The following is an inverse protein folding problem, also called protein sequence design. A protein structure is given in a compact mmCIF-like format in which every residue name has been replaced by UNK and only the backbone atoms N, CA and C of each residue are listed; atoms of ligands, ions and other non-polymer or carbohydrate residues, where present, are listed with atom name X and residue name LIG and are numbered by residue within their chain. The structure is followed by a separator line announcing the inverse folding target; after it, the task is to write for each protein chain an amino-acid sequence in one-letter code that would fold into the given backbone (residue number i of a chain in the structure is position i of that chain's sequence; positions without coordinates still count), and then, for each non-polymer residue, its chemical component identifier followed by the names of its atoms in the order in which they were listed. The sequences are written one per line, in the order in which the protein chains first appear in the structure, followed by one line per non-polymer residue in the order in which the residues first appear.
data_IF_591188090876
#
_entry.id   IF_591188090876
#
_cell.length_a   1.000
_cell.length_b   1.000
_cell.length_c   1.000
_cell.angle_alpha   90.00
_cell.angle_beta   90.00
_cell.angle_gamma   90.00
#
_symmetry.space_group_name_H-M   'P 1'
#
loop_
_entity.id
_entity.type
_entity.pdbx_description
1 polymer ?
#
# COMPACT_ATOMS: atom_id res chain seq x y z
N UNK A 1 -8.25 -10.35 12.77
CA UNK A 1 -9.08 -9.01 11.95
C UNK A 1 -8.37 -7.95 11.50
N UNK A 2 -8.64 -7.89 9.85
CA UNK A 2 -7.86 -6.57 8.95
C UNK A 2 -7.09 -5.67 10.03
N UNK A 3 -5.68 -4.97 10.12
CA UNK A 3 -5.64 -3.62 10.94
C UNK A 3 -6.18 -2.86 10.11
N UNK A 4 -6.46 -2.54 8.65
CA UNK A 4 -7.66 -2.18 8.18
C UNK A 4 -8.41 -1.31 8.34
N UNK A 5 -9.15 -2.38 9.80
CA UNK A 5 -10.07 -1.86 10.28
C UNK A 5 -10.21 -1.55 11.91
N UNK A 6 -9.01 -0.93 12.41
CA UNK A 6 -8.39 -0.37 13.14
C UNK A 6 -8.67 1.11 13.22
N UNK A 7 -9.45 1.32 14.41
CA UNK A 7 -9.83 2.35 15.05
C UNK A 7 -8.43 3.15 15.33
N UNK A 8 -6.89 2.69 15.27
CA UNK A 8 -6.15 3.95 15.27
C UNK A 8 -5.64 4.38 13.99
N UNK A 9 -5.86 3.16 12.63
CA UNK A 9 -5.38 3.75 11.24
C UNK A 9 -6.34 4.58 11.00
N UNK A 10 -7.97 4.83 11.71
CA UNK A 10 -9.02 6.18 11.44
C UNK A 10 -8.23 7.12 11.35
N UNK A 11 -7.55 7.16 12.94
CA UNK A 11 -7.02 8.24 13.69
C UNK A 11 -5.91 8.61 12.98
N UNK A 12 -4.95 8.09 12.37
CA UNK A 12 -3.78 8.06 11.62
C UNK A 12 -4.24 8.88 10.39
N UNK A 13 -5.51 8.95 9.78
CA UNK A 13 -5.67 8.90 8.49
C UNK A 13 -6.63 10.16 8.49
N UNK A 14 -7.11 10.40 10.13
CA UNK A 14 -7.86 11.75 9.85
C UNK A 14 -6.85 12.98 10.22
N UNK A 15 -5.41 12.24 11.01
CA UNK A 15 -4.87 13.64 11.33
C UNK A 15 -3.72 13.99 10.70
N UNK A 16 -3.31 13.15 9.58
CA UNK A 16 -2.28 13.12 8.77
C UNK A 16 -2.17 14.55 8.39
N UNK A 17 -1.43 14.80 7.94
CA UNK A 17 -0.80 16.12 7.18
C UNK A 17 -0.97 15.59 6.11
N UNK A 18 -1.39 16.42 4.58
CA UNK A 18 -1.72 16.08 3.51
C UNK A 18 -0.94 17.56 3.12
N UNK A 19 0.18 16.96 2.26
CA UNK A 19 1.10 18.10 1.62
C UNK A 19 1.67 17.14 0.12
N UNK A 20 2.14 18.14 -0.62
CA UNK A 20 3.02 17.58 -1.80
C UNK A 20 4.24 17.15 -1.24
N UNK A 21 5.06 17.72 -0.47
CA UNK A 21 5.85 17.48 0.31
C UNK A 21 6.80 15.78 1.32
N UNK A 22 5.05 15.10 0.77
CA UNK A 22 5.42 14.13 1.27
C UNK A 22 4.78 12.87 0.25
N UNK A 23 5.10 13.81 -1.13
CA UNK A 23 5.58 12.67 -2.28
C UNK A 23 6.96 11.94 -2.31
N UNK A 24 7.06 10.60 -2.40
CA UNK A 24 8.46 10.19 -2.20
C UNK A 24 8.32 9.72 -3.58
N UNK A 25 9.80 9.32 -4.19
CA UNK A 25 10.36 9.15 -5.18
C UNK A 25 11.30 7.39 -4.99
N UNK A 26 10.48 6.34 -5.27
CA UNK A 26 11.16 5.08 -5.03
C UNK A 26 12.20 4.67 -5.70
N UNK A 27 12.91 5.50 -6.54
CA UNK A 27 14.13 5.55 -7.43
C UNK A 27 15.51 6.11 -6.45
N UNK A 28 15.36 6.56 -5.73
CA UNK A 28 16.54 6.73 -4.68
C UNK A 28 16.85 6.31 -4.13
N UNK A 29 18.35 6.15 -3.85
CA UNK A 29 19.19 5.51 -2.98
C UNK A 29 18.62 4.42 -1.98
N UNK A 30 17.75 5.60 -1.11
CA UNK A 30 16.77 4.95 0.24
C UNK A 30 16.00 4.01 0.25
N UNK A 31 15.45 3.73 -1.24
CA UNK A 31 14.69 2.37 -1.51
C UNK A 31 15.17 1.28 -2.45
N UNK A 32 16.88 1.62 -2.38
CA UNK A 32 17.51 0.51 -3.41
C UNK A 32 16.89 -0.75 -3.39
N UNK A 33 17.07 -1.06 -1.79
CA UNK A 33 17.18 -2.08 -1.34
C UNK A 33 15.69 -2.78 -1.76
N UNK A 34 14.60 -2.18 -1.67
CA UNK A 34 13.52 -2.97 -2.22
C UNK A 34 13.65 -2.95 -3.73
N UNK A 35 14.42 -2.54 -4.83
CA UNK A 35 13.80 -2.44 -6.04
C UNK A 35 14.78 -3.48 -6.53
N UNK A 36 15.77 -3.95 -5.70
CA UNK A 36 16.88 -5.23 -6.27
C UNK A 36 16.59 -6.48 -5.27
N UNK A 37 15.28 -6.19 -4.70
CA UNK A 37 14.64 -7.32 -4.55
C UNK A 37 14.65 -8.64 -5.65
N UNK A 38 15.40 -9.60 -5.14
CA UNK A 38 15.18 -11.12 -6.38
C UNK A 38 13.49 -11.23 -6.48
N UNK A 39 13.11 -11.56 -7.58
CA UNK A 39 12.00 -11.75 -7.89
C UNK A 39 11.58 -13.36 -7.25
N UNK A 40 12.32 -14.10 -6.63
CA UNK A 40 11.91 -15.22 -6.40
C UNK A 40 12.12 -15.25 -4.73
N UNK A 41 12.49 -14.01 -3.97
CA UNK A 41 12.61 -13.89 -2.75
C UNK A 41 11.40 -13.50 -1.98
N UNK A 42 10.77 -14.46 -0.83
CA UNK A 42 9.54 -14.35 -0.49
C UNK A 42 8.60 -14.83 -0.94
N UNK A 43 7.47 -15.14 -0.52
CA UNK A 43 6.16 -15.70 -0.97
C UNK A 43 5.26 -14.82 -1.97
N UNK A 44 4.31 -15.37 -3.01
CA UNK A 44 3.81 -14.56 -3.66
C UNK A 44 2.35 -14.61 -2.79
N UNK A 45 2.06 -13.29 -2.90
CA UNK A 45 0.71 -13.38 -1.95
C UNK A 45 -0.24 -12.66 -2.62
N UNK A 46 -0.11 -11.91 -4.06
CA UNK A 46 -1.55 -11.33 -4.78
C UNK A 46 -0.71 -11.80 -5.93
N UNK A 47 -2.04 -11.91 -7.37
CA UNK A 47 -1.47 -12.18 -8.47
C UNK A 47 -2.85 -12.00 -9.27
N UNK A 48 -2.37 -10.71 -10.09
CA UNK A 48 -3.44 -9.89 -11.10
C UNK A 48 -3.69 -10.88 -12.28
N UNK A 49 -4.86 -11.03 -13.03
CA UNK A 49 -5.04 -11.30 -14.29
C UNK A 49 -3.88 -11.28 -15.35
N UNK A 50 -3.12 -10.23 -15.55
CA UNK A 50 -2.44 -9.82 -16.30
C UNK A 50 -0.89 -10.48 -16.15
N UNK A 51 -0.85 -10.40 -14.94
CA UNK A 51 0.41 -11.59 -14.28
C UNK A 51 1.32 -10.78 -13.79
N UNK A 52 0.77 -9.61 -13.32
CA UNK A 52 1.56 -8.84 -12.27
C UNK A 52 1.18 -9.76 -11.04
N UNK A 53 2.21 -9.70 -10.08
CA UNK A 53 2.60 -10.28 -8.77
C UNK A 53 2.87 -9.52 -7.28
N UNK A 54 2.66 -9.80 -6.38
CA UNK A 54 2.99 -8.76 -5.21
C UNK A 54 3.40 -10.15 -4.21
N UNK A 55 4.96 -9.74 -3.72
CA UNK A 55 5.70 -10.60 -2.89
C UNK A 55 5.35 -9.81 -1.48
N UNK A 56 5.39 -10.76 -0.15
CA UNK A 56 5.53 -10.15 0.91
C UNK A 56 7.35 -10.67 0.89
N UNK A 57 7.78 -9.42 1.81
CA UNK A 57 9.38 -9.25 2.25
C UNK A 57 9.39 -9.36 3.70
N UNK A 58 9.95 -10.24 4.37
CA UNK A 58 10.41 -10.20 5.91
C UNK A 58 11.53 -10.60 5.82
N UNK A 59 12.68 -9.96 5.08
CA UNK A 59 14.06 -9.61 5.84
C UNK A 59 14.69 -8.31 5.84
N UNK A 60 13.62 -7.30 5.95
CA UNK A 60 13.99 -5.88 6.81
C UNK A 60 13.42 -6.28 7.84
N UNK A 61 14.04 -4.97 8.59
CA UNK A 61 13.67 -4.81 10.30
C UNK A 61 11.94 -4.56 10.09
N UNK A 62 11.43 -4.27 9.06
CA UNK A 62 10.03 -3.91 9.22
C UNK A 62 9.62 -4.73 7.69
N UNK A 63 8.20 -5.26 7.56
CA UNK A 63 7.40 -6.30 6.64
C UNK A 63 7.47 -5.01 5.88
N UNK A 64 7.51 -5.03 4.36
CA UNK A 64 7.40 -4.84 3.34
C UNK A 64 6.50 -5.85 1.65
N UNK A 65 6.19 -5.06 1.15
CA UNK A 65 5.57 -5.41 -0.31
C UNK A 65 5.93 -5.22 -1.24
N UNK A 66 6.70 -5.63 -2.17
CA UNK A 66 6.97 -5.82 -3.87
C UNK A 66 6.02 -6.15 -4.82
N UNK A 67 5.80 -5.36 -5.60
CA UNK A 67 5.01 -5.29 -6.95
C UNK A 67 6.22 -5.38 -8.18
N UNK A 68 5.68 -6.75 -8.77
CA UNK A 68 6.45 -6.89 -10.21
C UNK A 68 5.46 -7.68 -11.32
N UNK A 69 6.25 -6.74 -12.03
CA UNK A 69 5.50 -6.95 -13.39
C UNK A 69 5.73 -8.85 -13.92
N UNK A 70 4.98 -8.50 -15.19
CA UNK A 70 4.83 -9.83 -15.62
C UNK A 70 6.29 -10.68 -16.03
N UNK A 71 7.50 -9.59 -16.39
CA UNK A 71 8.82 -10.11 -16.53
C UNK A 71 9.60 -10.48 -15.47
N UNK A 72 9.01 -10.18 -14.38
CA UNK A 72 9.55 -10.20 -13.16
C UNK A 72 10.51 -8.73 -12.68
N UNK A 73 10.04 -7.88 -12.99
CA UNK A 73 10.75 -6.60 -12.75
C UNK A 73 9.86 -5.97 -12.14
N UNK A 74 10.72 -4.98 -10.60
CA UNK A 74 10.01 -5.08 -9.80
C UNK A 74 9.58 -3.29 -10.08
N UNK A 75 8.28 -3.20 -10.04
CA UNK A 75 7.46 -2.32 -10.64
C UNK A 75 6.42 -1.22 -9.12
N UNK A 76 6.84 -2.01 -8.24
CA UNK A 76 6.31 -0.69 -7.08
C UNK A 76 6.12 -0.98 -5.43
N UNK A 77 6.41 -0.92 -4.48
CA UNK A 77 6.60 -1.45 -3.08
C UNK A 77 5.70 -0.74 -2.32
N UNK A 78 5.03 -0.92 -1.31
CA UNK A 78 4.62 -0.59 0.52
C UNK A 78 5.40 -0.92 0.77
N UNK A 79 5.97 -0.09 1.93
CA UNK A 79 6.17 -0.24 3.42
C UNK A 79 6.54 1.41 4.08
N UNK A 80 6.44 0.78 5.49
CA UNK A 80 6.40 1.74 6.29
C UNK A 80 5.14 3.03 6.20
N UNK A 81 3.75 2.74 5.69
CA UNK A 81 3.05 3.78 5.32
C UNK A 81 3.02 4.05 4.12
N UNK A 82 4.21 3.95 3.66
CA UNK A 82 4.53 4.47 1.28
C UNK A 82 4.70 3.38 0.91
N UNK A 83 3.71 4.05 -0.05
CA UNK A 83 3.49 3.53 -1.40
C UNK A 83 3.83 4.01 -2.61
N UNK A 84 4.75 3.15 -3.15
CA UNK A 84 5.43 4.42 -4.74
C UNK A 84 5.39 2.89 -5.73
N UNK A 85 5.05 3.02 -6.74
CA UNK A 85 4.87 2.57 -8.27
C UNK A 85 5.20 3.37 -9.44
N UNK A 86 6.32 3.01 -10.50
CA UNK A 86 6.48 3.24 -11.49
C UNK A 86 5.72 3.63 -12.32
N UNK A 87 6.18 5.11 -12.68
CA UNK A 87 5.12 5.95 -13.36
C UNK A 87 4.64 5.16 -14.60
N UNK A 88 5.15 4.41 -15.20
CA UNK A 88 4.92 3.81 -16.56
C UNK A 88 3.50 2.66 -15.90
N UNK A 89 3.35 2.25 -14.45
CA UNK A 89 2.74 1.13 -13.97
C UNK A 89 1.17 2.04 -13.35
N UNK A 90 1.13 3.34 -13.11
CA UNK A 90 0.38 4.42 -12.31
C UNK A 90 -0.98 4.03 -12.60
N UNK A 91 -2.16 4.08 -12.32
CA UNK A 91 -3.46 3.93 -12.63
C UNK A 91 -4.06 2.94 -12.70
N UNK A 92 -3.20 1.69 -12.39
CA UNK A 92 -4.05 0.42 -12.85
C UNK A 92 -4.38 -0.07 -11.09
N UNK A 93 -4.62 0.40 -9.89
CA UNK A 93 -4.59 0.54 -8.92
C UNK A 93 -3.61 -0.58 -8.09
N UNK A 94 -2.75 -0.80 -8.53
CA UNK A 94 -1.94 -1.41 -7.59
C UNK A 94 -1.66 -0.87 -6.37
N UNK A 95 -1.47 0.72 -5.64
CA UNK A 95 -1.31 1.42 -4.59
C UNK A 95 -2.64 0.47 -3.83
N UNK A 96 -3.81 0.68 -4.22
CA UNK A 96 -4.81 0.29 -3.25
C UNK A 96 -4.56 -1.10 -2.69
N UNK A 97 -3.90 -2.28 -4.03
CA UNK A 97 -4.13 -3.93 -3.67
C UNK A 97 -3.04 -3.99 -2.65
N UNK A 98 -0.90 -3.30 -2.91
CA UNK A 98 -0.14 -3.70 -1.99
C UNK A 98 -0.78 -3.17 -0.81
N UNK A 99 -1.32 -2.32 -0.58
CA UNK A 99 -1.92 -1.98 0.89
C UNK A 99 -2.81 -3.42 1.73
N UNK A 100 -3.65 -3.56 0.64
CA UNK A 100 -4.59 -4.84 1.10
C UNK A 100 -3.99 -6.10 1.22
N UNK A 101 -2.98 -6.41 0.37
CA UNK A 101 -2.39 -7.90 0.67
C UNK A 101 -1.29 -7.94 1.51
N UNK A 102 -0.33 -6.81 1.75
CA UNK A 102 0.55 -6.27 2.99
C UNK A 102 -0.31 -6.11 4.25
N UNK A 103 -1.67 -5.62 4.47
CA UNK A 103 -2.44 -5.94 5.70
C UNK A 103 -3.31 -7.49 6.05
N UNK A 104 -3.21 -7.69 5.05
CA UNK A 104 -4.03 -9.31 4.96
C UNK A 104 -2.83 -10.49 5.31
N UNK A 105 -1.90 -10.25 4.65
CA UNK A 105 -1.07 -11.08 4.73
C UNK A 105 0.00 -10.97 6.54
N UNK A 106 0.80 -9.66 6.84
CA UNK A 106 1.44 -9.86 7.86
C UNK A 106 0.39 -9.36 9.40
N UNK A 107 -0.81 -8.98 8.97
CA UNK A 107 -1.81 -9.29 9.97
C UNK A 107 -1.58 -8.26 11.34
N UNK A 108 -1.28 -8.94 12.14
CA UNK A 108 -0.89 -8.50 13.70
C UNK A 108 0.44 -7.50 13.65
N UNK A 109 0.91 -7.99 12.95
CA UNK A 109 2.55 -7.44 12.39
C UNK A 109 2.20 -6.23 11.47
N UNK A 110 1.22 -5.68 10.98
CA UNK A 110 1.19 -4.65 10.01
C UNK A 110 1.08 -3.45 10.60
N UNK A 111 2.13 -2.53 10.59
CA UNK A 111 2.27 -1.42 11.21
C UNK A 111 2.67 -0.95 12.83
N UNK A 112 3.23 -2.66 13.10
CA UNK A 112 3.49 -2.40 14.71
C UNK A 112 4.64 -1.76 15.08
N UNK A 113 4.02 -0.74 15.51
CA UNK A 113 4.66 0.30 16.34
C UNK A 113 4.82 1.56 15.62
N UNK A 114 4.04 1.64 14.41
CA UNK A 114 4.06 2.98 13.58
C UNK A 114 2.83 3.67 14.01
N UNK A 115 1.83 2.72 14.04
CA UNK A 115 0.44 3.56 14.36
C UNK A 115 0.11 3.70 15.37
N UNK A 116 1.07 3.55 16.94
CA UNK A 116 1.45 4.17 17.49
C UNK A 116 2.16 5.33 17.65
N UNK A 117 3.04 5.53 16.71
CA UNK A 117 3.90 6.83 16.32
C UNK A 117 3.03 7.67 15.62
N UNK A 118 1.69 8.19 15.46
CA UNK A 118 0.48 8.53 14.67
C UNK A 118 0.21 10.12 14.55
N UNK A 119 1.40 10.26 15.83
CA UNK A 119 1.65 12.17 15.60
C UNK A 119 2.95 12.55 14.85
N UNK A 120 2.64 12.58 13.71
CA UNK A 120 3.23 13.62 12.74
C UNK A 120 3.30 12.43 10.88
N UNK A 121 2.70 12.11 10.74
CA UNK A 121 2.49 11.12 9.69
C UNK A 121 1.85 12.08 8.53
N UNK A 122 2.52 12.09 7.29
CA UNK A 122 2.22 12.89 6.37
C UNK A 122 1.65 12.35 4.98
N UNK A 123 1.19 12.19 4.43
CA UNK A 123 1.37 11.39 3.27
C UNK A 123 1.24 13.02 1.73
N UNK A 124 1.43 12.24 0.59
CA UNK A 124 1.12 13.10 -0.58
C UNK A 124 -0.62 12.89 -0.73
N UNK A 125 -1.46 13.38 -1.47
CA UNK A 125 -3.05 13.60 -1.80
C UNK A 125 -2.78 12.14 -2.30
N UNK A 126 -2.64 12.10 -3.47
CA UNK A 126 -2.12 10.54 -3.77
C UNK A 126 -2.26 9.28 -2.99
N UNK A 127 -1.16 9.38 -1.99
CA UNK A 127 -0.55 8.65 -0.94
C UNK A 127 -1.77 8.57 0.24
N UNK A 128 -2.26 9.47 0.54
CA UNK A 128 -3.49 9.29 1.41
C UNK A 128 -4.87 8.71 0.79
N UNK A 129 -5.09 9.29 -0.01
CA UNK A 129 -6.19 8.96 -0.95
C UNK A 129 -6.29 7.18 -0.90
N UNK A 130 -5.15 6.55 -1.64
CA UNK A 130 -5.12 4.72 -1.70
C UNK A 130 -4.84 4.11 -0.11
N UNK A 131 -4.71 4.83 0.17
CA UNK A 131 -4.83 4.65 2.41
C UNK A 131 -6.20 4.41 2.46
N UNK A 132 -6.72 5.48 2.46
CA UNK A 132 -8.18 5.51 2.64
C UNK A 132 -8.92 4.84 1.79
N UNK A 133 -9.22 4.62 0.36
CA UNK A 133 -9.30 3.74 -0.44
C UNK A 133 -9.25 1.87 0.19
N UNK A 134 -8.03 1.67 0.69
CA UNK A 134 -7.61 0.54 0.77
C UNK A 134 -8.64 0.09 2.27
N UNK A 135 -8.64 0.92 3.21
CA UNK A 135 -9.26 1.08 4.18
C UNK A 135 -11.08 0.54 3.91
N UNK A 136 -11.57 1.74 3.24
CA UNK A 136 -13.01 1.34 2.65
C UNK A 136 -13.34 0.31 1.98
N UNK A 137 -12.25 -0.30 1.26
CA UNK A 137 -12.29 -1.72 0.60
C UNK A 137 -12.25 -2.83 1.74
N UNK A 138 -11.37 -2.76 2.74
CA UNK A 138 -11.48 -3.46 3.96
C UNK A 138 -12.64 -3.57 4.90
N UNK A 139 -12.94 -2.54 5.05
CA UNK A 139 -14.43 -2.34 5.97
C UNK A 139 -15.72 -3.27 5.19
N UNK A 140 -15.72 -2.64 4.07
CA UNK A 140 -16.96 -3.69 2.85
C UNK A 140 -16.70 -5.15 2.76
N UNK A 141 -15.68 -5.29 2.59
CA UNK A 141 -15.11 -6.74 2.89
C UNK A 141 -15.63 -7.64 4.61
N UNK A 142 -15.07 -7.00 5.63
CA UNK A 142 -15.91 -7.39 6.69
C UNK A 142 -17.01 -7.35 7.06
N UNK A 143 -17.51 -6.46 6.36
CA UNK A 143 -19.28 -6.01 6.53
C UNK A 143 -20.10 -7.52 5.85
N UNK A 144 -19.14 -8.06 5.07
CA UNK A 144 -19.78 -9.21 4.08
C UNK A 144 -20.53 -8.69 2.99
N UNK A 145 -20.10 -7.93 2.61
CA UNK A 145 -20.44 -6.75 1.13
C UNK A 145 -19.77 -7.15 0.29
N UNK A 146 -20.16 -7.03 -0.90
CA UNK A 146 -19.49 -7.26 -1.99
C UNK A 146 -18.52 -5.86 -2.92
N UNK A 147 -17.50 -5.89 -2.59
CA UNK A 147 -16.63 -4.67 -2.90
C UNK A 147 -16.18 -3.93 -4.31
N UNK A 148 -16.55 -5.07 -5.15
CA UNK A 148 -17.19 -4.48 -6.66
C UNK A 148 -18.70 -3.39 -6.58
N UNK A 149 -19.24 -3.83 -5.21
CA UNK A 149 -20.85 -2.87 -5.41
C UNK A 149 -20.86 -1.92 -5.76
N UNK A 150 -19.01 -1.03 -5.42
CA UNK A 150 -19.55 0.50 -4.76
C UNK A 150 -18.85 1.30 -5.74
N UNK A 151 -19.06 2.49 -6.48
CA UNK A 151 -18.39 3.30 -6.81
C UNK A 151 -17.01 3.71 -6.77
N UNK A 152 -15.88 3.87 -7.11
CA UNK A 152 -14.33 4.13 -6.50
C UNK A 152 -14.73 5.51 -6.15
N UNK A 153 -13.95 6.14 -5.02
CA UNK A 153 -14.37 7.58 -4.60
C UNK A 153 -13.43 8.18 -5.94
N UNK A 154 -14.33 9.15 -5.93
CA UNK A 154 -13.82 9.79 -7.56
C UNK A 154 -12.06 10.49 -7.23
N UNK A 155 -11.39 10.47 -8.58
CA UNK A 155 -10.53 11.32 -8.12
C UNK A 155 -10.47 12.00 -8.26
N UNK A 156 -9.74 13.27 -6.96
CA UNK A 156 -9.97 14.82 -7.05
C UNK A 156 -10.23 15.21 -8.06
N UNK A 157 -11.26 15.81 -8.78
CA UNK A 157 -11.36 16.50 -10.32
C UNK A 157 -10.03 17.92 -10.17
N UNK A 158 -9.09 17.47 -10.99
CA UNK A 158 -8.14 18.68 -10.78
C UNK A 158 -8.68 19.55 -12.10
N UNK A 159 -8.96 20.89 -11.69
CA UNK A 159 -9.19 22.22 -12.61
C UNK A 159 -7.61 22.79 -12.58
#
# INVERSE_FOLDING_TARGET
MSRLVDAELDHVLETALISPAFEIDGTTDEYAFLLEVDPEDGPVIERSEDGYFIRAIECFDEPAVVLFSPEGVTCGFYWRFQAWIDEAHRGLGFGVEMILAYADHFQDLAWDGELEASQGLGFSERGHSVHVTAQRIARIRDQGADPDAFDPVPAPAFC
#
